data_IF_485025605655
#
_entry.id   IF_485025605655
#
_cell.length_a   1.000
_cell.length_b   1.000
_cell.length_c   1.000
_cell.angle_alpha   90.00
_cell.angle_beta   90.00
_cell.angle_gamma   90.00
#
_symmetry.space_group_name_H-M   'P 1'
#
loop_
_entity.id
_entity.type
_entity.pdbx_description
1 polymer ?
#
# COMPACT_ATOMS: atom_id res chain seq x y z
N UNK A 1 -6.84 3.56 -9.45
CA UNK A 1 -7.90 3.68 -8.51
C UNK A 1 -7.19 5.32 -8.36
N UNK A 2 -7.63 6.44 -8.75
CA UNK A 2 -7.35 7.88 -8.39
C UNK A 2 -6.68 8.11 -6.95
N UNK A 3 -8.02 7.28 -6.19
CA UNK A 3 -7.66 7.94 -4.79
C UNK A 3 -6.56 7.33 -4.25
N UNK A 4 -5.90 6.40 -4.32
CA UNK A 4 -5.03 5.13 -3.95
C UNK A 4 -3.50 6.09 -4.49
N UNK A 5 -3.88 6.63 -6.20
CA UNK A 5 -2.83 7.10 -6.89
C UNK A 5 -2.55 8.47 -6.35
N UNK A 6 -3.03 9.16 -5.63
CA UNK A 6 -2.88 10.34 -5.10
C UNK A 6 -2.59 10.63 -3.85
N UNK A 7 -3.01 9.33 -2.78
CA UNK A 7 -2.47 8.89 -1.71
C UNK A 7 -0.91 8.77 -1.98
N UNK A 8 -0.60 7.92 -2.67
CA UNK A 8 0.84 7.62 -2.98
C UNK A 8 1.50 8.84 -2.89
N UNK A 9 1.24 9.39 -4.34
CA UNK A 9 1.90 10.39 -4.60
C UNK A 9 2.31 11.39 -3.78
N UNK A 10 1.17 11.55 -2.77
CA UNK A 10 1.37 12.58 -1.98
C UNK A 10 2.10 11.96 -0.51
N UNK A 11 2.42 10.29 -0.87
CA UNK A 11 2.89 10.39 0.62
C UNK A 11 4.79 10.06 0.14
N UNK A 12 5.01 9.79 -1.17
CA UNK A 12 6.28 10.36 -2.29
C UNK A 12 6.81 11.20 -2.77
N UNK A 13 6.52 12.28 -2.40
CA UNK A 13 6.63 13.37 -2.68
C UNK A 13 8.14 13.63 -2.76
N UNK A 14 8.82 13.35 -1.66
CA UNK A 14 10.18 13.69 -1.37
C UNK A 14 10.95 12.68 -2.01
N UNK A 15 10.60 11.36 -2.33
CA UNK A 15 11.31 10.71 -2.58
C UNK A 15 11.71 9.83 -4.16
N UNK A 16 12.36 9.67 -4.53
CA UNK A 16 12.84 9.68 -6.46
C UNK A 16 12.20 7.66 -6.49
N UNK A 17 11.58 7.88 -7.36
CA UNK A 17 10.87 6.18 -7.44
C UNK A 17 10.70 6.08 -8.75
N UNK A 18 10.85 5.35 -9.61
CA UNK A 18 10.49 5.07 -11.13
C UNK A 18 8.86 4.86 -11.03
N UNK A 19 8.35 5.49 -12.28
CA UNK A 19 6.74 5.12 -12.21
C UNK A 19 6.38 4.27 -12.72
N UNK A 20 7.33 3.29 -12.86
CA UNK A 20 7.12 1.75 -13.00
C UNK A 20 6.58 1.02 -11.65
N UNK A 21 7.72 1.15 -11.04
CA UNK A 21 7.89 0.55 -9.71
C UNK A 21 6.68 1.10 -8.85
N UNK A 22 6.76 2.17 -9.01
CA UNK A 22 5.62 3.02 -7.82
C UNK A 22 4.37 2.91 -8.43
N UNK A 23 3.95 2.16 -9.52
CA UNK A 23 2.55 1.79 -9.81
C UNK A 23 2.81 0.28 -9.23
N UNK A 24 3.62 -0.57 -9.22
CA UNK A 24 3.96 -2.07 -9.09
C UNK A 24 3.16 -2.14 -7.37
N UNK A 25 3.62 -1.19 -7.01
CA UNK A 25 3.15 -1.02 -5.62
C UNK A 25 1.88 -0.51 -5.22
N UNK A 26 1.30 0.61 -6.09
CA UNK A 26 -0.11 0.55 -6.08
C UNK A 26 -0.94 -0.66 -6.52
N UNK A 27 -0.64 -1.18 -7.21
CA UNK A 27 -0.95 -2.30 -7.51
C UNK A 27 -1.00 -3.34 -6.41
N UNK A 28 -0.45 -3.53 -5.84
CA UNK A 28 0.06 -4.64 -4.82
C UNK A 28 -1.00 -4.21 -3.40
N UNK A 29 -1.02 -3.29 -3.30
CA UNK A 29 -2.15 -2.88 -2.32
C UNK A 29 -3.60 -2.63 -2.51
N UNK A 30 -3.71 -2.04 -4.28
CA UNK A 30 -4.63 -1.79 -4.17
C UNK A 30 -5.50 -3.74 -4.46
N UNK A 31 -4.74 -4.44 -4.45
CA UNK A 31 -5.45 -5.77 -4.88
C UNK A 31 -5.38 -6.53 -3.08
N UNK A 32 -4.34 -6.43 -2.10
CA UNK A 32 -4.42 -6.15 -0.93
C UNK A 32 -5.76 -5.69 -0.60
N UNK A 33 -6.09 -4.86 -0.96
CA UNK A 33 -7.31 -4.21 0.09
C UNK A 33 -8.71 -5.21 -0.34
N UNK A 34 -8.78 -5.13 -1.67
CA UNK A 34 -9.81 -5.94 -2.12
C UNK A 34 -9.93 -7.69 -1.88
N UNK A 35 -8.68 -8.10 -1.62
CA UNK A 35 -8.54 -9.46 -1.10
C UNK A 35 -8.83 -9.36 0.52
N UNK A 36 -8.88 -8.27 0.84
CA UNK A 36 -9.42 -8.39 2.89
C UNK A 36 -10.46 -8.08 3.01
N UNK A 37 -11.05 -7.30 1.85
CA UNK A 37 -12.63 -6.83 1.85
C UNK A 37 -13.45 -8.05 1.29
N UNK A 38 -13.04 -8.63 0.53
CA UNK A 38 -13.70 -10.01 -0.20
C UNK A 38 -13.48 -10.98 0.93
N UNK A 39 -12.57 -11.26 2.04
CA UNK A 39 -12.49 -12.01 2.88
C UNK A 39 -13.37 -11.77 4.10
N UNK A 40 -13.31 -10.75 4.51
CA UNK A 40 -14.03 -9.65 5.26
C UNK A 40 -15.80 -10.07 4.90
N UNK A 41 -16.56 -9.79 3.69
CA UNK A 41 -17.69 -10.38 3.34
C UNK A 41 -17.72 -12.11 3.49
N UNK A 42 -16.78 -13.11 3.19
CA UNK A 42 -16.88 -14.42 2.94
C UNK A 42 -17.06 -14.96 4.18
N UNK A 43 -16.33 -13.59 5.53
CA UNK A 43 -17.01 -14.09 6.88
C UNK A 43 -18.27 -13.69 7.45
N UNK A 44 -18.81 -13.17 6.53
CA UNK A 44 -20.70 -12.84 6.88
C UNK A 44 -20.12 -11.30 7.70
N UNK A 45 -19.25 -11.13 7.30
CA UNK A 45 -18.91 -9.37 7.97
C UNK A 45 -18.85 -9.31 9.55
N UNK A 46 -18.53 -10.20 10.18
CA UNK A 46 -18.25 -9.87 11.43
C UNK A 46 -17.59 -9.37 12.27
N UNK A 47 -16.56 -8.75 11.43
CA UNK A 47 -15.60 -7.81 11.74
C UNK A 47 -16.54 -6.52 12.09
N UNK A 48 -16.23 -5.60 12.92
CA UNK A 48 -17.10 -4.49 12.90
C UNK A 48 -16.19 -3.60 11.91
N UNK A 49 -17.14 -3.35 10.64
CA UNK A 49 -16.45 -2.00 9.63
C UNK A 49 -15.67 -1.09 9.85
N UNK A 50 -15.76 -0.56 10.91
CA UNK A 50 -15.16 0.55 11.67
C UNK A 50 -14.06 -0.01 12.03
N UNK A 51 -14.00 -0.99 12.95
CA UNK A 51 -12.67 -1.50 13.25
C UNK A 51 -11.79 -1.99 12.01
N UNK A 52 -12.41 -2.56 10.90
CA UNK A 52 -11.53 -3.27 9.80
C UNK A 52 -11.22 -2.44 9.10
N UNK A 53 -11.53 -0.93 9.04
CA UNK A 53 -11.10 -0.18 8.34
C UNK A 53 -9.54 0.89 9.13
N UNK A 54 -9.98 0.81 10.28
CA UNK A 54 -8.71 1.25 11.33
C UNK A 54 -7.35 0.58 10.95
N UNK A 55 -7.69 -0.75 11.10
CA UNK A 55 -6.47 -1.94 10.90
C UNK A 55 -6.20 -1.70 9.34
N UNK A 56 -7.41 -1.52 8.87
CA UNK A 56 -6.62 -0.92 7.05
C UNK A 56 -5.84 -0.08 6.93
N UNK A 57 -6.36 0.92 7.31
CA UNK A 57 -5.35 2.31 7.65
C UNK A 57 -4.18 2.26 8.30
N UNK A 58 -3.88 1.94 9.83
CA UNK A 58 -2.28 1.47 10.54
C UNK A 58 -1.76 0.76 9.14
N UNK A 59 -2.06 -0.29 8.64
CA UNK A 59 -1.26 -0.69 7.53
C UNK A 59 -0.88 -0.08 6.32
N UNK A 60 -1.54 1.01 5.69
CA UNK A 60 -1.26 2.43 4.88
C UNK A 60 -0.38 3.23 5.55
N UNK A 61 -1.10 3.76 6.54
CA UNK A 61 -0.37 4.70 7.07
C UNK A 61 1.12 4.42 7.39
N UNK A 62 2.20 4.95 6.63
CA UNK A 62 3.77 4.78 6.68
C UNK A 62 3.74 3.10 6.03
N UNK A 63 2.60 2.26 5.74
CA UNK A 63 2.99 0.88 5.03
C UNK A 63 3.35 1.15 3.77
N UNK A 64 2.75 2.17 3.00
CA UNK A 64 3.29 2.35 1.64
C UNK A 64 4.77 3.11 1.39
N UNK A 65 4.42 4.10 2.10
CA UNK A 65 5.60 4.57 1.88
C UNK A 65 7.33 4.05 2.28
N UNK A 66 7.04 3.12 3.16
CA UNK A 66 8.02 2.35 3.71
C UNK A 66 8.55 1.40 2.86
N UNK A 67 7.43 0.84 1.97
CA UNK A 67 7.45 0.03 0.97
C UNK A 67 8.02 0.00 -0.75
N UNK A 68 7.41 2.03 -0.68
CA UNK A 68 8.95 2.66 -2.10
C UNK A 68 9.88 2.75 -1.74
N UNK A 69 10.30 3.11 -0.14
CA UNK A 69 11.73 3.14 0.00
C UNK A 69 12.32 1.97 -0.39
N UNK A 70 11.65 1.05 -0.13
CA UNK A 70 13.13 -0.10 -0.67
C UNK A 70 13.15 -0.15 -2.04
N UNK A 71 12.56 0.75 -3.07
CA UNK A 71 11.98 0.65 -4.57
C UNK A 71 12.85 1.96 -4.65
N UNK A 72 13.87 2.78 -3.93
CA UNK A 72 14.22 4.14 -3.98
C UNK A 72 14.89 4.07 -5.01
N UNK A 73 15.50 4.83 -5.78
CA UNK A 73 16.88 4.99 -6.79
C UNK A 73 17.98 5.28 -5.77
N UNK A 74 18.71 4.05 -6.19
CA UNK A 74 20.17 3.90 -5.42
C UNK A 74 19.73 2.71 -4.22
N UNK A 75 18.77 2.21 -4.16
CA UNK A 75 18.52 1.42 -3.25
C UNK A 75 18.95 0.37 -3.89
N UNK A 76 20.04 -0.47 -3.39
CA UNK A 76 20.13 -2.17 -4.22
C UNK A 76 19.52 -3.28 -3.12
N UNK A 77 18.72 -4.31 -4.04
CA UNK A 77 18.37 -5.16 -3.31
C UNK A 77 19.28 -5.86 -2.90
N UNK A 78 20.37 -6.53 -3.26
CA UNK A 78 21.83 -7.28 -3.12
C UNK A 78 22.46 -6.53 -1.90
N UNK A 79 21.88 -5.15 -1.52
CA UNK A 79 22.58 -4.79 -0.25
C UNK A 79 22.05 -4.70 0.82
N UNK A 80 20.35 -5.43 0.87
CA UNK A 80 20.19 -5.47 1.81
C UNK A 80 19.77 -6.58 2.37
N UNK A 81 20.79 -7.72 2.02
CA UNK A 81 20.46 -8.79 2.30
C UNK A 81 21.97 -9.02 3.32
#
# INVERSE_FOLDING_TARGET
DPLLHDFVDKETQDISIQDEDKQFVIDFFKYALVGMVLEWIRKDMKTDPVLLTQKLNRLLHGGIRRTLLRFQAGSNPMEVN
#
